data_IF_597162981199
#
_entry.id   IF_597162981199
#
_cell.length_a   1.000
_cell.length_b   1.000
_cell.length_c   1.000
_cell.angle_alpha   90.00
_cell.angle_beta   90.00
_cell.angle_gamma   90.00
#
_symmetry.space_group_name_H-M   'P 1'
#
loop_
_entity.id
_entity.type
_entity.pdbx_description
1 polymer ?
#
# COMPACT_ATOMS: atom_id res chain seq x y z
N UNK A 1 -10.22 18.12 21.94
CA UNK A 1 -8.59 17.20 21.54
C UNK A 1 -8.04 17.33 20.15
N UNK A 2 -7.28 17.93 19.85
CA UNK A 2 -6.75 17.88 18.16
C UNK A 2 -5.83 17.21 17.94
N UNK A 3 -6.51 15.91 16.87
CA UNK A 3 -5.88 15.06 16.26
C UNK A 3 -4.98 15.35 15.10
N UNK A 4 -3.68 15.12 15.48
CA UNK A 4 -2.64 16.04 13.93
C UNK A 4 -3.46 15.29 12.62
N UNK A 5 -3.40 15.98 11.46
CA UNK A 5 -3.50 15.66 10.19
C UNK A 5 -4.05 14.17 9.90
N UNK A 6 -5.45 14.38 9.42
CA UNK A 6 -5.72 12.59 8.48
C UNK A 6 -5.10 12.15 7.95
N UNK A 7 -4.84 12.86 6.98
CA UNK A 7 -3.40 11.84 6.27
C UNK A 7 -2.41 10.80 7.09
N UNK A 8 -1.94 11.88 8.17
CA UNK A 8 -0.63 10.64 9.00
C UNK A 8 -1.50 9.48 9.94
N UNK A 9 -3.25 9.62 10.14
CA UNK A 9 -3.92 8.83 10.79
C UNK A 9 -4.19 7.77 9.82
N UNK A 10 -4.68 8.25 8.30
CA UNK A 10 -5.07 7.55 7.52
C UNK A 10 -3.36 6.34 7.09
N UNK A 11 -2.37 6.97 7.49
CA UNK A 11 -1.12 6.15 6.71
C UNK A 11 -0.88 5.15 8.28
N UNK A 12 -1.38 5.44 9.18
CA UNK A 12 -0.67 4.51 10.29
C UNK A 12 -2.10 3.37 10.33
N UNK A 13 -3.12 4.38 10.38
CA UNK A 13 -4.25 2.89 10.16
C UNK A 13 -4.11 1.79 9.06
N UNK A 14 -3.45 2.31 8.31
CA UNK A 14 -3.53 1.48 6.86
C UNK A 14 -1.84 1.04 6.50
N UNK A 15 -0.90 1.48 7.57
CA UNK A 15 0.64 0.96 7.27
C UNK A 15 0.77 -0.47 7.52
N UNK A 16 1.41 -0.89 6.37
CA UNK A 16 1.63 -2.41 6.22
C UNK A 16 3.08 -2.78 7.38
N UNK A 17 3.52 -3.77 7.88
CA UNK A 17 4.75 -3.86 8.08
C UNK A 17 5.87 -3.01 9.29
N UNK A 18 4.75 -1.49 9.61
CA UNK A 18 5.25 -1.16 10.80
C UNK A 18 5.00 -1.46 12.45
N UNK A 19 5.89 -1.50 13.20
CA UNK A 19 5.47 -1.88 14.33
C UNK A 19 4.01 -0.70 14.95
N UNK A 20 3.36 -1.39 15.70
CA UNK A 20 2.05 -0.75 16.57
C UNK A 20 1.87 0.63 16.80
N UNK A 21 1.48 1.48 15.97
CA UNK A 21 1.15 3.12 16.08
C UNK A 21 0.57 3.02 17.21
N UNK A 22 0.74 4.14 18.20
CA UNK A 22 -0.29 4.85 19.32
C UNK A 22 -0.52 6.38 18.84
N UNK A 23 -1.46 6.64 19.06
CA UNK A 23 -1.98 8.02 19.37
C UNK A 23 -1.20 8.52 20.63
N UNK A 24 -0.94 9.46 20.66
CA UNK A 24 -0.47 10.30 22.05
C UNK A 24 -1.70 11.44 22.65
N UNK A 25 -2.57 11.11 23.52
CA UNK A 25 -3.61 11.92 24.14
C UNK A 25 -3.48 12.95 24.59
N UNK A 26 -2.32 13.30 24.59
CA UNK A 26 -1.36 14.57 25.55
C UNK A 26 -1.55 15.76 24.19
N UNK A 27 -0.61 14.92 23.23
CA UNK A 27 0.00 15.64 21.82
C UNK A 27 -1.03 15.72 20.78
N UNK A 28 -1.54 14.60 20.64
CA UNK A 28 -2.24 14.37 19.45
C UNK A 28 -1.03 13.92 18.48
N UNK A 29 -0.01 13.12 18.52
CA UNK A 29 0.94 13.20 17.58
C UNK A 29 0.69 11.44 17.59
N UNK A 30 1.11 10.88 16.41
CA UNK A 30 1.32 9.34 16.60
C UNK A 30 2.56 8.55 16.18
N UNK A 31 2.94 7.43 17.27
CA UNK A 31 4.28 7.32 17.22
C UNK A 31 4.42 6.17 17.33
N UNK A 32 5.43 5.35 16.88
CA UNK A 32 6.20 4.33 16.89
C UNK A 32 6.99 3.40 17.96
N UNK A 33 6.67 3.19 19.27
CA UNK A 33 8.10 3.31 20.48
C UNK A 33 7.14 2.22 21.34
N UNK A 34 7.86 1.86 21.85
CA UNK A 34 7.89 0.34 23.03
C UNK A 34 8.63 0.82 24.50
N UNK A 35 8.71 1.86 24.86
CA UNK A 35 8.55 2.57 26.01
C UNK A 35 7.30 2.95 26.95
N UNK A 36 5.95 2.48 26.71
CA UNK A 36 5.15 3.07 26.86
C UNK A 36 4.96 3.48 28.51
N UNK A 37 4.52 5.16 28.63
CA UNK A 37 4.89 5.11 29.81
C UNK A 37 3.30 5.40 30.27
N UNK A 38 2.29 5.77 31.12
CA UNK A 38 1.59 5.17 31.49
C UNK A 38 0.33 4.83 30.70
N UNK A 39 -0.13 3.88 31.10
CA UNK A 39 -1.22 3.55 30.22
C UNK A 39 -1.94 4.14 29.43
N UNK A 40 -2.53 5.57 30.59
CA UNK A 40 -3.23 6.38 30.35
C UNK A 40 -3.28 6.90 29.37
N UNK A 41 -2.05 7.34 28.85
CA UNK A 41 -1.70 8.31 28.19
C UNK A 41 -2.08 7.99 26.69
N UNK A 42 -1.71 6.81 26.28
CA UNK A 42 -1.58 6.07 24.96
C UNK A 42 -2.36 5.14 23.85
N UNK A 43 -3.44 5.57 23.30
CA UNK A 43 -4.50 5.26 22.18
C UNK A 43 -3.61 4.22 20.88
N UNK A 44 -3.54 2.95 21.31
CA UNK A 44 -3.28 2.47 20.84
C UNK A 44 -4.18 2.07 18.68
N UNK A 45 -3.02 2.23 17.78
CA UNK A 45 -4.58 2.52 16.74
C UNK A 45 -4.28 1.34 16.26
N UNK A 46 -5.56 0.57 15.38
CA UNK A 46 -5.92 -0.23 14.60
C UNK A 46 -4.78 -0.33 13.66
N UNK A 47 -4.83 -1.79 13.21
CA UNK A 47 -3.72 -1.96 11.74
C UNK A 47 -4.98 -2.34 10.86
N UNK A 48 -5.41 -1.96 9.71
CA UNK A 48 -5.92 -2.14 8.73
C UNK A 48 -5.68 -2.92 7.49
N UNK A 49 -6.28 -3.67 7.27
CA UNK A 49 -5.52 -4.76 5.93
C UNK A 49 -5.72 -3.87 4.73
N UNK A 50 -4.65 -3.37 4.19
CA UNK A 50 -4.70 -2.73 2.80
C UNK A 50 -5.08 -3.45 1.74
N UNK A 51 -5.03 -4.56 1.84
CA UNK A 51 -5.50 -5.83 0.65
C UNK A 51 -6.76 -5.81 0.31
N UNK A 52 -7.32 -5.47 1.70
CA UNK A 52 -9.22 -5.33 1.45
C UNK A 52 -9.33 -4.08 0.86
N UNK A 53 -9.07 -2.87 0.84
CA UNK A 53 -9.11 -1.25 -0.02
C UNK A 53 -8.82 -1.94 -1.54
N UNK A 54 -7.92 -2.67 -1.97
CA UNK A 54 -7.41 -3.10 -2.92
C UNK A 54 -8.18 -3.81 -3.56
N UNK A 55 -8.97 -4.89 -2.73
CA UNK A 55 -10.00 -5.49 -3.20
C UNK A 55 -11.28 -5.10 -3.95
N UNK A 56 -11.94 -3.80 -2.74
CA UNK A 56 -13.10 -3.33 -3.20
C UNK A 56 -12.37 -2.48 -4.23
N UNK A 57 -11.42 -1.82 -4.64
CA UNK A 57 -11.32 -1.52 -5.89
C UNK A 57 -11.27 -2.10 -7.06
N UNK A 58 -10.76 -3.29 -7.05
CA UNK A 58 -10.76 -4.45 -8.70
C UNK A 58 -11.83 -4.86 -8.38
N UNK A 59 -13.06 -5.21 -7.38
CA UNK A 59 -13.90 -5.60 -7.93
C UNK A 59 -14.84 -4.53 -8.50
N UNK A 60 -14.34 -3.12 -8.01
CA UNK A 60 -15.18 -2.04 -8.92
C UNK A 60 -15.14 -1.88 -10.24
N UNK A 61 -13.67 -1.68 -10.55
CA UNK A 61 -13.37 -1.45 -11.87
C UNK A 61 -13.56 -3.06 -12.75
N UNK A 62 -13.44 -4.02 -12.21
CA UNK A 62 -13.81 -5.09 -13.30
C UNK A 62 -15.98 -4.77 -13.37
N UNK A 63 -16.11 -4.70 -12.46
CA UNK A 63 -17.96 -3.88 -13.04
C UNK A 63 -18.18 -2.98 -13.35
N UNK A 64 -17.10 -2.25 -12.92
CA UNK A 64 -17.07 -0.70 -14.29
C UNK A 64 -17.02 -1.44 -15.53
N UNK A 65 -16.03 -2.29 -16.27
CA UNK A 65 -15.50 -2.86 -17.62
C UNK A 65 -13.72 -2.25 -17.51
N UNK A 66 -13.62 -1.56 -16.54
CA UNK A 66 -11.98 -0.92 -16.83
C UNK A 66 -10.23 -2.15 -16.76
N UNK A 67 -11.26 -3.36 -15.57
CA UNK A 67 -10.06 -4.41 -15.84
C UNK A 67 -10.88 -5.65 -16.28
N UNK A 68 -10.76 -5.78 -17.64
CA UNK A 68 -11.56 -7.26 -17.87
C UNK A 68 -11.18 -8.20 -17.26
N UNK A 69 -10.20 -8.72 -17.06
CA UNK A 69 -9.69 -10.18 -16.39
C UNK A 69 -9.54 -10.09 -14.79
N UNK A 70 -9.91 -10.70 -13.68
CA UNK A 70 -9.64 -10.72 -12.36
C UNK A 70 -8.75 -12.22 -12.04
N UNK A 71 -8.89 -13.10 -13.04
CA UNK A 71 -8.58 -14.47 -12.80
C UNK A 71 -7.69 -14.80 -12.13
N UNK A 72 -6.37 -14.18 -12.23
CA UNK A 72 -5.30 -14.24 -10.98
C UNK A 72 -5.40 -14.06 -10.27
N UNK A 73 -6.55 -13.02 -9.78
CA UNK A 73 -6.72 -12.55 -8.07
C UNK A 73 -7.60 -13.61 -7.48
N UNK A 74 -8.34 -14.37 -8.20
CA UNK A 74 -9.45 -14.92 -7.83
C UNK A 74 -9.06 -15.96 -7.05
N UNK A 75 -7.59 -16.33 -6.70
CA UNK A 75 -6.79 -17.62 -5.77
C UNK A 75 -7.04 -17.21 -4.67
N UNK A 76 -6.77 -15.83 -4.34
CA UNK A 76 -6.91 -15.22 -3.17
C UNK A 76 -8.01 -15.01 -2.27
N UNK A 77 -8.30 -15.20 -0.83
CA UNK A 77 -9.22 -15.30 -0.15
C UNK A 77 -9.67 -13.74 0.06
N UNK A 78 -11.14 -13.50 0.07
CA UNK A 78 -11.25 -12.15 0.97
C UNK A 78 -10.59 -11.74 2.09
N UNK A 79 -10.26 -10.36 1.84
CA UNK A 79 -9.32 -10.05 3.21
C UNK A 79 -10.14 -9.23 4.14
N UNK A 80 -10.17 -9.13 5.30
CA UNK A 80 -11.58 -8.34 6.48
C UNK A 80 -10.43 -7.29 6.22
N UNK A 81 -11.07 -6.46 6.87
CA UNK A 81 -10.48 -4.76 7.10
C UNK A 81 -9.63 -4.77 8.53
N UNK A 82 -10.55 -5.62 9.30
CA UNK A 82 -9.71 -5.30 10.80
C UNK A 82 -8.90 -6.58 11.16
N UNK A 83 -8.18 -7.25 10.36
CA UNK A 83 -6.98 -8.30 9.96
C UNK A 83 -6.09 -7.50 9.96
N UNK A 84 -4.84 -8.06 10.58
CA UNK A 84 -3.22 -7.67 9.89
C UNK A 84 -2.94 -7.96 8.78
N UNK A 85 -2.69 -7.53 7.77
CA UNK A 85 -2.14 -7.65 6.81
C UNK A 85 -1.35 -8.96 6.61
N UNK A 86 -1.65 -10.57 6.16
CA UNK A 86 -0.98 -11.53 6.07
C UNK A 86 0.13 -11.66 4.93
N UNK A 87 1.29 -12.40 4.60
CA UNK A 87 1.87 -12.48 3.81
C UNK A 87 1.16 -12.56 2.17
N UNK A 88 0.24 -13.53 2.44
CA UNK A 88 -1.17 -13.66 1.45
C UNK A 88 -1.51 -12.37 0.52
N UNK A 89 -1.93 -11.40 1.86
CA UNK A 89 -2.35 -10.02 1.79
C UNK A 89 -1.64 -9.35 0.82
N UNK A 90 -0.07 -9.70 1.09
CA UNK A 90 0.73 -8.63 0.16
C UNK A 90 1.43 -9.56 -1.21
N UNK A 91 0.73 -10.62 -1.44
CA UNK A 91 0.85 -11.49 -2.47
C UNK A 91 -0.26 -10.71 -3.28
N UNK A 92 -0.96 -10.70 -2.84
CA UNK A 92 -2.47 -9.74 -3.59
C UNK A 92 -2.08 -8.70 -4.29
N UNK A 93 -1.33 -7.82 -3.20
CA UNK A 93 -1.62 -6.37 -2.88
C UNK A 93 -0.71 -6.48 -4.62
N UNK A 94 1.01 -6.92 -4.47
CA UNK A 94 1.86 -6.80 -5.58
C UNK A 94 1.12 -7.32 -6.86
N UNK A 95 0.12 -8.03 -7.14
CA UNK A 95 -0.30 -8.93 -8.13
C UNK A 95 -1.28 -7.93 -8.73
N UNK A 96 -2.48 -7.17 -7.56
CA UNK A 96 -3.06 -6.13 -8.38
C UNK A 96 -2.68 -4.86 -8.45
N UNK A 97 -1.59 -4.73 -7.79
CA UNK A 97 -1.00 -3.35 -8.65
C UNK A 97 -0.14 -3.51 -9.79
N UNK A 98 0.23 -4.63 -10.37
CA UNK A 98 1.12 -4.88 -11.40
C UNK A 98 -0.71 -4.96 -12.98
N UNK A 99 -1.29 -5.60 -12.11
CA UNK A 99 -2.44 -5.46 -12.82
C UNK A 99 -3.34 -4.20 -12.82
N UNK A 100 -3.25 -3.39 -12.46
CA UNK A 100 -3.43 -1.76 -12.28
C UNK A 100 -2.61 -1.05 -13.29
N UNK A 101 -1.62 -1.21 -13.02
CA UNK A 101 -0.50 -0.83 -13.91
C UNK A 101 -0.90 -0.85 -15.31
N UNK A 102 -0.72 -2.57 -15.46
CA UNK A 102 -1.01 -2.68 -16.87
C UNK A 102 -2.33 -1.78 -17.81
N UNK A 103 -3.22 -1.80 -16.83
CA UNK A 103 -4.80 -1.27 -17.21
C UNK A 103 -4.40 0.22 -17.09
N UNK A 104 -3.46 0.71 -16.79
CA UNK A 104 -3.34 2.08 -16.48
C UNK A 104 -4.41 2.83 -15.68
N UNK A 105 -4.48 2.21 -14.69
CA UNK A 105 -5.49 2.36 -13.72
C UNK A 105 -4.99 2.95 -12.24
N UNK A 106 -3.70 2.49 -12.15
CA UNK A 106 -2.92 2.55 -10.54
C UNK A 106 -2.74 3.78 -10.26
N UNK A 107 -2.40 4.93 -11.34
CA UNK A 107 -2.00 6.39 -10.60
C UNK A 107 -2.18 7.05 -11.85
N UNK A 108 -2.89 8.92 -11.20
CA UNK A 108 -2.66 9.68 -12.36
C UNK A 108 -1.26 9.96 -12.66
N UNK A 109 -0.10 9.93 -12.07
CA UNK A 109 1.36 10.78 -12.47
C UNK A 109 1.68 10.27 -13.55
N UNK A 110 1.41 9.05 -14.88
CA UNK A 110 1.62 8.88 -15.85
C UNK A 110 0.63 9.30 -16.93
N UNK A 111 -0.36 9.91 -16.43
CA UNK A 111 -1.32 10.47 -17.44
C UNK A 111 -1.01 11.52 -18.72
N UNK A 112 -0.78 11.29 -19.67
CA UNK A 112 -1.01 12.42 -20.67
C UNK A 112 -1.41 13.65 -20.48
N UNK A 113 -1.19 14.45 -20.68
CA UNK A 113 -2.07 15.57 -20.60
C UNK A 113 -2.67 16.10 -21.60
N UNK A 114 -3.99 16.04 -21.06
CA UNK A 114 -5.25 17.14 -22.09
C UNK A 114 -6.15 15.32 -22.00
N UNK A 115 -5.54 14.54 -21.69
CA UNK A 115 -6.45 12.85 -21.64
C UNK A 115 -7.00 13.36 -20.39
N UNK A 116 -8.84 13.16 -20.20
CA UNK A 116 -9.84 12.65 -19.27
C UNK A 116 -9.80 11.25 -18.77
N UNK A 117 -9.26 10.99 -17.95
CA UNK A 117 -9.90 9.23 -17.46
C UNK A 117 -11.37 9.22 -16.92
N UNK A 118 -12.04 8.12 -17.43
CA UNK A 118 -13.13 7.90 -17.57
C UNK A 118 -13.58 6.90 -16.01
N UNK A 119 -12.20 6.54 -15.32
CA UNK A 119 -12.01 5.97 -14.13
C UNK A 119 -11.70 6.51 -13.23
N UNK A 120 -11.99 6.49 -11.79
CA UNK A 120 -10.78 6.75 -10.40
C UNK A 120 -9.23 6.21 -10.61
N UNK A 121 -8.68 6.41 -10.59
CA UNK A 121 -7.29 5.76 -10.04
C UNK A 121 -7.07 5.11 -8.76
N UNK A 122 -6.58 4.52 -8.70
CA UNK A 122 -6.47 3.25 -7.41
C UNK A 122 -5.71 4.27 -6.06
N UNK A 123 -4.72 5.21 -6.57
CA UNK A 123 -4.26 6.30 -5.54
C UNK A 123 -5.16 7.01 -5.05
N UNK A 124 -5.92 7.83 -6.11
CA UNK A 124 -6.85 8.48 -5.30
C UNK A 124 -8.06 7.46 -5.17
N UNK A 125 -8.35 6.71 -5.37
CA UNK A 125 -9.64 5.45 -4.33
C UNK A 125 -9.07 5.55 -3.31
N UNK A 126 -7.91 4.89 -2.56
CA UNK A 126 -7.32 4.60 -1.64
C UNK A 126 -7.33 5.80 -0.53
N UNK A 127 -6.59 6.70 -1.20
CA UNK A 127 -6.28 8.36 -0.71
C UNK A 127 -7.99 8.37 -0.10
N UNK A 128 -9.28 8.24 -1.03
CA UNK A 128 -10.58 8.84 -0.41
C UNK A 128 -11.01 8.00 0.60
N UNK A 129 -10.25 6.55 0.74
CA UNK A 129 -10.94 5.50 1.70
C UNK A 129 -10.65 5.94 3.15
N UNK A 130 -8.97 5.66 2.65
CA UNK A 130 -8.43 5.30 3.50
C UNK A 130 -8.46 7.00 5.37
N UNK A 131 -8.96 8.19 4.41
CA UNK A 131 -9.23 9.22 4.68
C UNK A 131 -10.54 9.59 5.53
N UNK A 132 -11.68 9.01 5.06
CA UNK A 132 -12.50 8.22 5.06
C UNK A 132 -12.86 7.30 5.96
N UNK A 133 -12.10 6.47 6.32
CA UNK A 133 -12.34 5.94 7.39
C UNK A 133 -11.51 6.33 8.64
N UNK A 134 -10.49 7.35 8.05
CA UNK A 134 -9.93 8.11 9.57
C UNK A 134 -10.31 8.99 10.00
N UNK A 135 -11.02 9.51 9.23
CA UNK A 135 -12.52 10.73 9.88
C UNK A 135 -13.49 10.04 11.00
N UNK A 136 -14.24 8.93 10.38
CA UNK A 136 -14.71 8.14 10.79
C UNK A 136 -14.47 7.44 12.16
N UNK A 137 -13.27 7.21 12.54
CA UNK A 137 -12.46 6.80 13.45
C UNK A 137 -12.20 8.04 14.63
N UNK A 138 -12.23 9.20 14.05
CA UNK A 138 -11.83 10.16 14.93
C UNK A 138 -13.23 10.84 15.95
N UNK A 139 -14.70 11.01 14.52
CA UNK A 139 -16.07 10.74 14.99
C UNK A 139 -16.52 9.94 16.40
N UNK A 140 -16.24 9.12 16.03
CA UNK A 140 -16.88 7.73 16.74
C UNK A 140 -15.81 7.94 18.67
N UNK A 141 -14.84 8.83 18.55
CA UNK A 141 -13.97 8.99 19.77
C UNK A 141 -14.03 10.73 20.09
N UNK A 142 -14.77 11.25 19.37
CA UNK A 142 -14.97 12.58 19.63
C UNK A 142 -13.79 13.90 19.65
N UNK A 143 -12.93 13.38 19.03
CA UNK A 143 -11.90 14.01 18.15
C UNK A 143 -11.80 14.67 17.04
N UNK A 144 -11.50 16.16 17.29
CA UNK A 144 -11.11 17.12 16.56
C UNK A 144 -10.12 16.75 15.43
N UNK A 145 -10.10 17.15 13.89
CA UNK A 145 -9.00 16.69 13.05
C UNK A 145 -8.58 17.87 12.04
N UNK A 146 -7.90 17.95 11.66
CA UNK A 146 -7.12 18.42 10.62
C UNK A 146 -6.85 18.24 9.14
N UNK A 147 -7.40 18.56 7.83
CA UNK A 147 -6.77 17.99 6.69
C UNK A 147 -5.42 18.83 6.40
N UNK A 148 -4.09 18.63 6.89
CA UNK A 148 -2.84 19.23 5.99
C UNK A 148 -2.17 18.87 4.77
N UNK A 149 -1.90 19.17 4.10
CA UNK A 149 -0.67 19.06 2.92
C UNK A 149 0.26 17.74 3.67
N UNK A 150 -0.25 16.42 3.93
CA UNK A 150 1.31 15.41 3.87
C UNK A 150 2.28 15.97 3.03
N UNK A 151 3.55 15.50 3.51
CA UNK A 151 4.74 14.87 2.48
C UNK A 151 3.97 14.26 1.80
N UNK A 152 4.90 13.88 0.42
CA UNK A 152 4.11 12.94 -1.05
C UNK A 152 4.37 11.38 0.31
N UNK A 153 4.02 10.58 0.26
CA UNK A 153 4.02 9.31 0.88
C UNK A 153 4.99 8.87 -0.20
N UNK A 154 5.86 7.92 0.39
CA UNK A 154 6.67 7.32 -0.41
C UNK A 154 5.84 6.22 -0.95
N UNK A 155 5.79 6.06 -2.13
CA UNK A 155 4.90 5.30 -2.67
C UNK A 155 5.14 3.90 -2.71
N UNK A 156 4.17 3.25 -3.00
CA UNK A 156 4.25 1.75 -3.43
C UNK A 156 5.34 0.91 -3.44
N UNK A 157 6.44 1.38 -3.78
CA UNK A 157 8.19 1.28 -3.95
C UNK A 157 8.76 0.07 -2.51
N UNK A 158 7.54 0.21 -1.65
CA UNK A 158 8.00 -1.07 0.03
C UNK A 158 7.49 -2.10 -0.80
N UNK A 159 6.05 -2.28 -0.97
CA UNK A 159 5.12 -3.69 -1.91
C UNK A 159 5.77 -4.15 -2.82
N UNK A 160 6.58 -3.20 -3.69
CA UNK A 160 7.18 -4.16 -4.83
C UNK A 160 8.68 -4.55 -4.56
N UNK A 161 9.24 -4.03 -3.20
CA UNK A 161 10.48 -4.27 -2.65
C UNK A 161 10.20 -5.77 -2.07
N UNK A 162 9.55 -5.49 -1.15
CA UNK A 162 9.34 -6.96 -0.32
C UNK A 162 8.39 -8.09 -1.65
N UNK A 163 8.39 -7.51 -2.33
CA UNK A 163 8.09 -8.80 -3.34
C UNK A 163 9.21 -9.07 -4.30
N UNK A 164 9.92 -8.17 -4.53
CA UNK A 164 11.05 -8.63 -5.57
C UNK A 164 12.43 -9.20 -4.38
N UNK A 165 12.50 -8.94 -3.04
CA UNK A 165 13.47 -9.59 -2.49
C UNK A 165 13.37 -11.19 -1.92
N UNK A 166 11.80 -11.34 -1.84
CA UNK A 166 11.40 -12.98 -1.35
C UNK A 166 11.45 -13.55 -3.37
N UNK A 167 11.65 -12.98 -4.20
CA UNK A 167 11.63 -13.65 -5.28
C UNK A 167 13.42 -13.85 -5.63
N UNK A 168 14.06 -13.21 -4.92
CA UNK A 168 15.57 -12.99 -5.03
C UNK A 168 15.75 -12.11 -6.08
N UNK A 169 14.32 -11.53 -6.64
CA UNK A 169 14.87 -10.64 -7.65
C UNK A 169 15.49 -8.88 -7.33
N UNK A 170 17.29 -8.65 -6.75
CA UNK A 170 17.87 -8.05 -5.97
C UNK A 170 18.41 -7.09 -7.26
N UNK A 171 17.77 -5.86 -7.24
CA UNK A 171 18.32 -4.20 -7.60
C UNK A 171 16.74 -3.37 -8.25
N UNK A 172 16.64 -2.59 -7.59
CA UNK A 172 15.67 -1.73 -8.50
C UNK A 172 17.29 -0.83 -8.49
N UNK A 173 17.67 -0.04 -9.35
CA UNK A 173 18.59 0.85 -9.54
C UNK A 173 17.85 2.53 -9.47
N UNK A 174 18.29 2.99 -8.46
CA UNK A 174 18.24 4.26 -8.65
C UNK A 174 19.18 5.19 -9.22
N UNK A 175 18.74 5.84 -10.44
CA UNK A 175 20.03 6.70 -11.11
C UNK A 175 19.44 8.18 -10.58
N UNK A 176 20.21 8.41 -9.12
CA UNK A 176 20.64 9.83 -9.02
C UNK A 176 20.96 10.75 -9.82
N UNK A 177 20.01 11.39 -11.10
CA UNK A 177 20.91 12.58 -12.27
C UNK A 177 19.61 13.00 -13.02
N UNK A 178 19.20 14.04 -12.65
CA UNK A 178 17.88 14.82 -13.58
C UNK A 178 18.33 14.95 -15.26
N UNK A 179 16.99 14.87 -16.01
CA UNK A 179 15.89 15.01 -15.87
C UNK A 179 15.10 14.24 -17.18
N UNK A 180 14.15 13.85 -16.62
CA UNK A 180 13.09 13.68 -18.18
C UNK A 180 13.50 12.32 -19.25
N UNK A 181 13.37 10.99 -18.55
CA UNK A 181 12.70 9.72 -19.23
C UNK A 181 12.92 8.85 -18.24
N UNK A 182 11.64 8.45 -17.23
CA UNK A 182 11.85 7.22 -16.85
C UNK A 182 11.27 6.15 -17.23
N UNK A 183 12.75 5.49 -18.36
CA UNK A 183 12.14 3.98 -18.69
C UNK A 183 12.49 3.40 -17.70
N UNK A 184 11.88 2.39 -16.84
CA UNK A 184 11.67 1.32 -16.22
C UNK A 184 11.65 0.04 -16.99
N UNK A 185 13.05 -0.09 -17.41
CA UNK A 185 13.76 -1.42 -18.03
C UNK A 185 13.14 -2.30 -17.01
N UNK A 186 12.15 -3.49 -16.21
CA UNK A 186 12.15 -5.08 -15.89
C UNK A 186 13.32 -5.74 -17.29
N UNK A 187 14.80 -5.65 -16.55
CA UNK A 187 14.95 -7.01 -17.28
C UNK A 187 15.38 -7.88 -16.30
N UNK A 188 14.46 -8.61 -16.96
CA UNK A 188 15.26 -10.25 -16.85
C UNK A 188 16.27 -10.92 -16.65
N UNK A 189 17.11 -10.60 -15.28
CA UNK A 189 18.20 -11.79 -15.15
C UNK A 189 17.96 -13.21 -14.99
N UNK A 190 18.46 -13.80 -16.52
CA UNK A 190 18.29 -15.25 -16.23
C UNK A 190 19.77 -15.63 -15.35
N UNK A 191 19.29 -16.00 -14.02
CA UNK A 191 20.20 -16.69 -13.32
C UNK A 191 20.87 -17.76 -14.39
N UNK A 192 21.89 -17.97 -14.77
CA UNK A 192 22.08 -19.38 -15.27
C UNK A 192 22.08 -20.38 -14.25
N UNK A 193 21.26 -21.45 -14.89
CA UNK A 193 20.81 -22.46 -13.76
C UNK A 193 22.35 -23.59 -13.18
N UNK A 194 22.34 -23.42 -11.97
CA UNK A 194 23.52 -23.91 -11.65
C UNK A 194 23.23 -25.39 -12.03
N UNK A 195 23.89 -26.10 -12.57
CA UNK A 195 23.95 -27.46 -13.20
C UNK A 195 23.62 -28.09 -11.73
N UNK A 196 22.69 -28.65 -11.77
CA UNK A 196 22.71 -29.41 -10.52
C UNK A 196 23.43 -30.98 -10.92
N UNK A 197 24.36 -30.86 -9.50
CA UNK A 197 25.78 -31.70 -9.67
C UNK A 197 24.75 -33.33 -9.59
N UNK A 198 24.66 -34.12 -9.98
CA UNK A 198 24.41 -35.27 -9.94
C UNK A 198 24.89 -35.88 -8.61
N UNK A 199 23.92 -36.82 -7.55
CA UNK A 199 24.19 -37.65 -6.62
C UNK A 199 25.31 -38.21 -6.92
N UNK A 200 26.35 -38.48 -6.37
CA UNK A 200 27.73 -39.31 -6.34
C UNK A 200 26.74 -40.54 -5.74
N UNK A 201 26.96 -41.99 -6.84
CA UNK A 201 26.65 -43.04 -6.37
C UNK A 201 27.13 -43.74 -5.15
N UNK A 202 25.93 -44.53 -4.75
CA UNK A 202 26.22 -45.88 -4.03
C UNK A 202 26.93 -46.90 -5.13
#
# INVERSE_FOLDING_TARGET
MEVQNLRLLASALFSYGMDPCFLDLETGEITSRPDLGPEARYLPLPQYCSAHVRQLYMERMFAEGAIEDLCSLRAYPRFALGEPCSDLALEYLAEAHNLCESFNTETSADDVPGTVRAHETYADFQERFELGYARAWCEARGFSYVLRKAPRRPAIFEYSRAWCERRGIFRVFETRGRPATSVTAVVPIRIPFASRSRPRGL
#
